data_IF_734417959738
#
_entry.id   IF_734417959738
#
_cell.length_a   1.000
_cell.length_b   1.000
_cell.length_c   1.000
_cell.angle_alpha   90.00
_cell.angle_beta   90.00
_cell.angle_gamma   90.00
#
_symmetry.space_group_name_H-M   'P 1'
#
loop_
_entity.id
_entity.type
_entity.pdbx_description
1 polymer ?
#
# COMPACT_ATOMS: atom_id res chain seq x y z
N UNK A 1 12.46 39.30 25.49
CA UNK A 1 12.80 37.95 25.06
C UNK A 1 11.45 38.00 24.18
N UNK A 2 10.45 38.39 24.71
CA UNK A 2 9.11 37.51 24.23
C UNK A 2 8.79 37.98 22.61
N UNK A 3 9.24 38.95 23.09
CA UNK A 3 8.53 39.87 21.22
C UNK A 3 9.08 38.98 20.11
N UNK A 4 10.19 38.62 20.47
CA UNK A 4 10.98 37.84 19.54
C UNK A 4 10.49 36.14 19.16
N UNK A 5 10.18 35.75 20.34
CA UNK A 5 9.47 34.34 20.10
C UNK A 5 8.43 34.35 19.89
N UNK A 6 7.07 35.41 20.01
CA UNK A 6 6.02 35.89 19.40
C UNK A 6 5.79 35.94 17.88
N UNK A 7 7.62 36.49 17.28
CA UNK A 7 7.02 36.71 15.88
C UNK A 7 7.29 35.51 15.31
N UNK A 8 8.56 34.83 15.68
CA UNK A 8 8.58 33.43 15.20
C UNK A 8 7.85 32.63 15.05
N UNK A 9 6.63 32.27 16.30
CA UNK A 9 5.43 31.20 16.30
C UNK A 9 4.42 31.79 15.11
N UNK A 10 4.41 33.22 15.29
CA UNK A 10 3.32 34.20 14.13
C UNK A 10 3.85 33.90 12.45
N UNK A 11 5.63 33.65 12.42
CA UNK A 11 5.81 33.29 10.88
C UNK A 11 5.83 31.88 11.02
N UNK A 12 5.70 31.11 12.17
CA UNK A 12 5.46 29.38 11.63
C UNK A 12 3.82 29.19 11.08
N UNK A 13 3.01 30.24 11.49
CA UNK A 13 1.54 30.02 11.64
C UNK A 13 1.39 30.41 10.36
N UNK A 14 1.83 31.53 9.76
CA UNK A 14 1.94 31.80 8.52
C UNK A 14 2.71 30.95 7.72
N UNK A 15 4.07 30.23 7.70
CA UNK A 15 4.50 29.18 6.99
C UNK A 15 3.88 28.08 6.57
N UNK A 16 2.78 27.91 7.66
CA UNK A 16 2.01 26.60 7.83
C UNK A 16 0.69 26.67 7.14
N UNK A 17 -0.09 28.04 7.22
CA UNK A 17 -0.93 28.26 6.54
C UNK A 17 -1.14 28.64 5.33
N UNK A 18 0.15 29.48 5.00
CA UNK A 18 -0.21 30.40 3.49
C UNK A 18 0.45 29.43 2.48
N UNK A 19 0.42 29.77 1.15
CA UNK A 19 0.73 29.09 -0.07
C UNK A 19 1.13 30.65 -0.86
N UNK A 20 1.34 31.60 -0.46
CA UNK A 20 2.25 32.67 -1.02
C UNK A 20 3.45 33.04 -1.16
N UNK A 21 4.04 32.10 -0.76
CA UNK A 21 5.62 32.30 -1.01
C UNK A 21 6.23 31.20 -1.31
N UNK A 22 7.42 31.47 -2.66
CA UNK A 22 8.34 30.58 -2.80
C UNK A 22 9.58 30.22 -1.47
N UNK A 23 8.74 28.52 -1.66
CA UNK A 23 9.49 28.10 -0.59
C UNK A 23 11.11 27.59 -0.52
N UNK A 24 11.24 27.63 -1.61
CA UNK A 24 12.85 27.08 -1.93
C UNK A 24 13.51 28.36 -1.74
N UNK A 25 13.20 29.94 -2.20
CA UNK A 25 14.64 30.99 -1.69
C UNK A 25 13.95 31.41 -0.21
N UNK A 26 13.55 30.91 0.51
CA UNK A 26 13.02 31.22 2.08
C UNK A 26 14.44 30.29 2.92
N UNK A 27 13.86 28.82 2.27
CA UNK A 27 15.14 27.88 2.42
C UNK A 27 16.41 28.21 2.40
N UNK A 28 16.86 28.53 0.91
CA UNK A 28 18.13 29.27 0.85
C UNK A 28 18.58 30.17 2.22
N UNK A 29 17.90 31.14 1.96
CA UNK A 29 17.83 32.05 2.74
C UNK A 29 17.98 32.24 4.32
N UNK A 30 17.35 30.83 4.63
CA UNK A 30 17.46 30.47 6.24
C UNK A 30 18.62 29.98 6.20
N UNK A 31 19.54 29.30 5.41
CA UNK A 31 20.38 28.14 5.78
C UNK A 31 21.55 29.21 5.81
N UNK A 32 21.04 30.12 4.59
CA UNK A 32 22.41 31.36 4.87
C UNK A 32 22.55 32.09 6.09
N UNK A 33 21.49 32.11 7.07
CA UNK A 33 21.50 32.79 8.49
C UNK A 33 21.75 31.82 9.75
N UNK A 34 21.17 30.30 9.18
CA UNK A 34 21.33 29.18 10.00
C UNK A 34 23.30 29.13 10.26
N UNK A 35 24.25 29.59 9.09
CA UNK A 35 25.72 29.37 8.97
C UNK A 35 26.19 30.80 9.44
N UNK A 36 25.34 31.34 9.18
CA UNK A 36 26.00 32.89 10.37
C UNK A 36 25.68 33.42 11.23
N UNK A 37 24.56 32.90 11.75
CA UNK A 37 24.50 32.73 13.47
C UNK A 37 25.23 31.54 14.36
N UNK A 38 25.83 32.25 15.47
CA UNK A 38 26.54 30.89 15.99
C UNK A 38 25.40 30.17 16.36
N UNK A 39 26.12 29.12 17.33
CA UNK A 39 24.88 27.72 17.97
C UNK A 39 23.52 28.31 18.70
N UNK A 40 23.61 29.16 19.37
CA UNK A 40 22.49 29.52 19.99
C UNK A 40 21.20 30.00 18.46
N UNK A 41 21.41 30.88 17.67
CA UNK A 41 20.50 31.13 16.22
C UNK A 41 20.08 30.15 15.56
N UNK A 42 21.17 29.13 15.86
CA UNK A 42 20.73 28.20 14.40
C UNK A 42 19.25 27.24 14.73
N UNK A 43 19.53 27.03 16.39
CA UNK A 43 18.38 26.39 17.40
C UNK A 43 16.88 26.88 17.03
N UNK A 44 16.99 27.97 17.20
CA UNK A 44 15.99 28.40 17.20
C UNK A 44 15.17 28.86 15.82
N UNK A 45 15.43 28.91 14.78
CA UNK A 45 15.18 28.56 13.50
C UNK A 45 14.71 27.10 12.95
N UNK A 46 15.42 25.97 13.42
CA UNK A 46 14.98 24.21 13.15
C UNK A 46 13.46 24.70 12.90
N UNK A 47 12.71 24.89 13.44
CA UNK A 47 11.44 24.40 13.24
C UNK A 47 10.69 25.06 11.84
N UNK A 48 11.19 26.55 12.02
CA UNK A 48 11.14 26.73 10.37
C UNK A 48 11.54 26.70 9.32
N UNK A 49 12.82 26.05 9.21
CA UNK A 49 13.77 25.07 8.38
C UNK A 49 12.90 23.57 7.75
N UNK A 50 12.43 23.19 8.83
CA UNK A 50 12.00 21.96 8.68
C UNK A 50 10.41 22.03 8.13
N UNK A 51 9.84 23.10 8.10
CA UNK A 51 8.28 23.11 7.67
C UNK A 51 8.40 23.48 6.44
N UNK A 52 9.77 24.59 5.92
CA UNK A 52 10.06 24.64 4.52
C UNK A 52 10.62 23.46 3.74
N UNK A 53 11.33 22.92 4.27
CA UNK A 53 11.27 21.64 3.98
C UNK A 53 10.45 20.70 3.39
N UNK A 54 9.49 20.72 4.45
CA UNK A 54 8.04 19.56 4.05
C UNK A 54 7.59 20.61 2.78
N UNK A 55 7.86 22.21 2.81
CA UNK A 55 6.73 22.72 1.96
C UNK A 55 7.64 22.71 0.40
N UNK A 56 9.04 22.50 0.40
CA UNK A 56 9.69 21.78 -1.03
C UNK A 56 9.31 20.43 -1.31
N UNK A 57 8.87 20.08 -0.76
CA UNK A 57 8.83 18.33 -1.23
C UNK A 57 9.96 17.63 -0.32
N UNK A 58 11.12 18.26 0.52
CA UNK A 58 11.86 17.33 1.07
C UNK A 58 11.16 16.85 2.38
N UNK A 59 10.29 16.02 2.66
CA UNK A 59 9.89 15.37 3.67
C UNK A 59 11.26 14.61 4.92
N UNK A 60 11.80 13.78 3.89
CA UNK A 60 13.13 13.18 4.35
C UNK A 60 13.92 13.97 5.55
N UNK A 61 13.96 15.03 4.81
CA UNK A 61 15.17 16.27 5.17
C UNK A 61 14.50 17.03 6.16
N UNK A 62 13.29 17.41 6.76
CA UNK A 62 12.08 18.00 7.07
C UNK A 62 12.25 16.80 8.20
N UNK A 63 11.93 15.86 8.22
CA UNK A 63 11.57 14.50 9.63
C UNK A 63 12.73 14.07 10.29
N UNK A 64 14.18 14.47 9.62
CA UNK A 64 15.66 14.38 10.56
C UNK A 64 15.97 15.74 11.09
N UNK A 65 15.58 17.18 10.57
CA UNK A 65 15.37 18.03 11.50
C UNK A 65 14.65 18.04 12.79
N UNK A 66 13.28 17.29 12.38
CA UNK A 66 12.41 17.43 13.65
C UNK A 66 12.62 16.73 14.51
N UNK A 67 13.14 15.26 14.26
CA UNK A 67 13.59 14.02 15.04
C UNK A 67 14.94 14.40 15.69
N UNK A 68 15.73 14.58 15.06
CA UNK A 68 17.32 14.43 15.59
C UNK A 68 17.96 15.69 16.25
N UNK A 69 17.47 16.65 15.19
CA UNK A 69 17.89 18.34 15.84
C UNK A 69 16.67 19.04 16.93
N UNK A 70 15.86 18.69 16.47
CA UNK A 70 14.36 19.47 17.55
C UNK A 70 14.12 17.82 18.75
N UNK A 71 13.33 16.80 18.37
CA UNK A 71 13.50 15.65 19.33
C UNK A 71 11.75 15.92 19.37
N UNK A 72 11.11 16.61 18.26
CA UNK A 72 10.04 16.58 18.49
C UNK A 72 8.87 15.93 17.22
N UNK A 73 8.85 14.81 18.20
CA UNK A 73 7.86 13.31 17.41
C UNK A 73 6.71 13.98 17.41
N UNK A 74 6.00 14.71 17.83
CA UNK A 74 4.47 14.94 17.51
C UNK A 74 4.40 16.00 16.04
N UNK A 75 5.37 17.01 16.00
CA UNK A 75 5.45 17.53 15.08
C UNK A 75 5.50 17.25 13.61
N UNK A 76 6.44 16.06 13.89
CA UNK A 76 7.03 15.18 12.81
C UNK A 76 5.77 13.85 12.42
N UNK A 77 5.34 13.45 13.22
CA UNK A 77 3.70 13.10 13.04
C UNK A 77 2.56 13.86 12.39
N UNK A 78 2.31 15.13 13.05
CA UNK A 78 1.04 15.60 12.12
C UNK A 78 1.58 16.15 10.49
N UNK A 79 3.26 16.30 10.15
CA UNK A 79 3.97 16.22 8.96
C UNK A 79 3.57 15.40 8.31
N UNK A 80 3.69 14.08 8.65
CA UNK A 80 3.11 12.46 8.01
C UNK A 80 1.80 12.65 7.77
N UNK A 81 0.80 13.40 8.77
CA UNK A 81 -0.67 13.12 8.62
C UNK A 81 -1.26 14.12 7.52
N UNK A 82 -0.57 15.38 7.09
CA UNK A 82 -0.84 16.40 6.25
C UNK A 82 -0.78 16.04 5.00
N UNK A 83 0.13 15.18 4.91
CA UNK A 83 0.55 14.52 3.36
C UNK A 83 -0.69 13.45 2.45
N UNK A 84 -1.19 13.39 1.39
CA UNK A 84 -2.28 12.77 1.01
C UNK A 84 -1.87 11.49 0.81
N UNK A 85 -0.32 10.49 1.04
CA UNK A 85 -0.13 9.47 0.80
C UNK A 85 0.62 9.74 1.83
N UNK A 86 0.11 9.00 3.29
CA UNK A 86 0.90 9.32 4.61
C UNK A 86 2.29 8.06 4.80
N UNK A 87 1.61 6.59 3.81
CA UNK A 87 2.24 5.55 4.15
C UNK A 87 3.93 5.47 3.94
N UNK A 88 4.40 5.97 3.36
CA UNK A 88 6.04 5.94 2.85
C UNK A 88 6.46 6.79 3.54
N UNK A 89 5.99 8.02 3.96
CA UNK A 89 6.26 8.50 4.95
C UNK A 89 6.18 8.58 6.48
N UNK A 90 5.51 7.35 7.07
CA UNK A 90 5.66 6.90 8.20
C UNK A 90 6.51 5.83 8.24
N UNK A 91 6.87 4.96 6.79
CA UNK A 91 7.77 3.93 7.20
C UNK A 91 8.85 4.84 7.45
N UNK A 92 9.30 5.98 6.66
CA UNK A 92 10.54 6.94 6.93
C UNK A 92 11.02 7.24 8.56
N UNK A 93 9.91 8.04 8.88
CA UNK A 93 9.56 8.50 10.71
C UNK A 93 10.44 7.21 10.98
N UNK A 94 9.39 5.79 11.23
CA UNK A 94 9.85 5.03 11.88
C UNK A 94 11.17 4.73 11.57
N UNK A 95 11.41 4.43 10.22
CA UNK A 95 13.15 3.76 10.31
C UNK A 95 14.14 4.53 11.04
N UNK A 96 14.18 6.35 10.69
CA UNK A 96 14.74 7.22 11.49
C UNK A 96 15.00 6.88 12.63
N UNK A 97 13.74 6.77 13.47
CA UNK A 97 13.70 6.69 15.11
C UNK A 97 14.20 5.32 15.36
N UNK A 98 13.95 4.37 14.80
CA UNK A 98 13.95 2.83 15.14
C UNK A 98 15.43 2.33 14.71
N UNK A 99 16.05 2.94 13.74
CA UNK A 99 17.55 2.71 13.09
C UNK A 99 18.55 3.51 13.03
N UNK A 100 17.84 4.19 13.38
CA UNK A 100 18.96 5.37 13.89
C UNK A 100 20.50 5.34 15.23
N UNK A 101 21.29 6.37 15.11
CA UNK A 101 22.69 6.16 15.97
C UNK A 101 21.65 6.54 17.54
N UNK A 102 21.02 7.61 17.19
CA UNK A 102 19.73 8.09 18.64
C UNK A 102 18.35 7.12 18.66
N UNK A 103 18.36 6.32 18.51
CA UNK A 103 17.12 5.24 19.24
C UNK A 103 16.82 5.24 20.58
N UNK A 104 18.02 5.24 21.41
CA UNK A 104 17.65 5.25 22.95
C UNK A 104 16.63 6.32 23.25
N UNK A 105 17.15 7.35 22.79
CA UNK A 105 16.72 8.92 23.21
C UNK A 105 15.03 8.79 22.55
N UNK A 106 14.80 8.06 21.12
CA UNK A 106 13.83 8.29 20.08
C UNK A 106 12.50 7.38 20.57
N UNK A 107 13.16 6.13 21.20
CA UNK A 107 12.27 4.86 21.38
C UNK A 107 11.25 4.87 22.10
N UNK A 108 11.37 6.03 23.43
CA UNK A 108 10.01 6.31 24.09
C UNK A 108 8.74 6.94 23.19
N UNK A 109 9.29 8.01 22.74
CA UNK A 109 8.36 8.75 21.92
C UNK A 109 8.02 7.89 20.42
N UNK A 110 8.59 6.98 19.91
CA UNK A 110 8.64 6.48 18.74
C UNK A 110 7.27 5.34 19.21
N UNK A 111 7.30 4.77 20.51
CA UNK A 111 6.21 3.51 20.87
C UNK A 111 4.94 4.62 21.21
N UNK A 112 5.35 5.81 21.60
CA UNK A 112 3.91 6.60 22.03
C UNK A 112 3.19 6.40 20.42
N UNK A 113 3.83 6.81 19.64
CA UNK A 113 3.51 6.80 18.26
C UNK A 113 2.96 5.96 17.22
N UNK A 114 3.78 4.78 17.58
CA UNK A 114 2.99 3.06 17.32
C UNK A 114 1.35 3.24 17.62
N UNK A 115 1.40 3.35 19.33
CA UNK A 115 0.23 2.91 19.44
C UNK A 115 -0.98 4.40 19.51
N UNK A 116 -0.74 5.37 18.64
CA UNK A 116 -1.65 6.13 18.35
C UNK A 116 -2.56 4.92 16.92
N UNK A 117 -3.99 5.43 16.67
CA UNK A 117 -5.13 4.45 16.28
C UNK A 117 -4.93 4.86 14.55
N UNK A 118 -4.63 6.62 14.40
CA UNK A 118 -3.88 7.01 12.71
C UNK A 118 -2.94 6.40 12.12
N UNK A 119 -2.17 5.53 12.66
CA UNK A 119 -1.09 5.37 12.19
C UNK A 119 -1.20 4.58 11.40
N UNK A 120 -0.91 4.13 10.09
CA UNK A 120 -0.52 3.24 8.80
C UNK A 120 0.66 2.56 8.69
N UNK A 121 0.73 1.67 9.80
CA UNK A 121 2.23 1.10 10.36
C UNK A 121 1.73 -0.12 9.95
N UNK A 122 2.86 -1.26 9.69
CA UNK A 122 2.50 -2.44 8.77
C UNK A 122 3.40 -2.91 10.10
N UNK A 123 2.78 -3.95 10.62
CA UNK A 123 3.47 -4.96 11.69
C UNK A 123 4.50 -5.48 11.80
N UNK A 124 4.89 -6.09 10.13
CA UNK A 124 5.76 -6.98 9.49
C UNK A 124 7.45 -6.03 9.28
N UNK A 125 6.93 -4.33 9.34
CA UNK A 125 8.37 -3.41 8.83
C UNK A 125 8.22 -2.83 9.93
N UNK A 126 7.72 -2.92 11.07
CA UNK A 126 8.03 -2.42 12.48
C UNK A 126 8.81 -3.49 13.27
N UNK A 127 8.50 -4.23 13.63
CA UNK A 127 8.47 -5.54 14.32
C UNK A 127 10.00 -5.46 13.86
N UNK A 128 10.70 -5.55 13.36
CA UNK A 128 12.18 -5.98 13.03
C UNK A 128 13.15 -4.81 13.37
N UNK A 129 12.17 -3.91 13.37
CA UNK A 129 13.17 -2.71 13.49
C UNK A 129 13.16 -2.08 15.34
N UNK A 130 12.19 -3.33 15.81
CA UNK A 130 12.81 -2.78 17.66
C UNK A 130 14.37 -3.64 18.14
N UNK A 131 14.18 -3.13 19.04
CA UNK A 131 15.59 -3.96 19.84
C UNK A 131 14.92 -5.32 20.01
N UNK A 132 15.59 -6.53 19.53
CA UNK A 132 15.53 -7.91 20.60
C UNK A 132 14.77 -8.13 22.03
N UNK A 133 15.19 -6.86 22.71
CA UNK A 133 15.13 -7.19 24.39
C UNK A 133 13.87 -5.83 24.06
N UNK A 134 13.20 -5.38 23.91
CA UNK A 134 12.13 -4.08 24.36
C UNK A 134 10.66 -4.89 24.82
N UNK A 135 10.44 -4.34 26.02
CA UNK A 135 9.05 -4.86 26.41
C UNK A 135 7.80 -4.89 25.08
N UNK A 136 7.54 -5.72 24.99
CA UNK A 136 6.05 -6.22 24.02
C UNK A 136 4.43 -5.54 25.20
N UNK A 137 4.53 -5.11 26.46
CA UNK A 137 3.59 -4.46 27.12
C UNK A 137 3.46 -3.29 26.61
N UNK A 138 3.88 -2.49 26.43
CA UNK A 138 3.98 -1.27 25.80
C UNK A 138 3.36 -0.93 24.12
N UNK A 139 3.95 -2.21 23.55
CA UNK A 139 3.31 -2.21 22.01
C UNK A 139 1.93 -3.29 21.68
N UNK A 140 1.50 -3.60 23.46
CA UNK A 140 0.36 -4.54 22.78
C UNK A 140 -1.02 -3.47 22.23
N UNK A 141 -1.12 -2.00 22.66
CA UNK A 141 -2.09 -1.35 21.36
C UNK A 141 -2.12 -1.27 20.32
N UNK A 142 -0.48 -1.14 19.85
CA UNK A 142 -0.59 -1.43 18.58
C UNK A 142 -0.28 -2.95 17.84
N UNK A 143 0.33 -3.63 18.69
CA UNK A 143 0.30 -5.09 18.27
C UNK A 143 -1.28 -5.73 17.87
N UNK A 144 -2.47 -5.11 18.70
CA UNK A 144 -3.98 -5.51 18.38
C UNK A 144 -4.48 -5.10 17.49
N UNK A 145 -4.38 -3.95 16.92
CA UNK A 145 -4.63 -2.80 15.96
C UNK A 145 -3.89 -3.66 14.66
N UNK A 146 -2.60 -3.86 14.43
CA UNK A 146 -1.92 -4.22 13.59
C UNK A 146 -2.61 -5.53 13.27
N UNK A 147 -2.72 -6.38 14.11
CA UNK A 147 -3.26 -7.66 13.65
C UNK A 147 -4.49 -7.94 13.66
N UNK A 148 -5.38 -6.81 14.01
CA UNK A 148 -6.77 -6.64 13.21
C UNK A 148 -6.89 -6.18 12.02
N UNK A 149 -6.24 -5.33 11.70
CA UNK A 149 -5.72 -4.24 10.17
C UNK A 149 -5.54 -5.53 9.44
N UNK A 150 -4.64 -6.26 9.59
CA UNK A 150 -4.10 -6.99 8.45
C UNK A 150 -4.73 -8.80 8.58
N UNK A 151 -5.86 -9.04 9.51
CA UNK A 151 -6.63 -10.24 9.30
C UNK A 151 -8.42 -9.67 8.29
N UNK A 152 -8.66 -8.07 8.67
CA UNK A 152 -9.39 -7.32 8.56
C UNK A 152 -9.22 -7.76 6.71
N UNK A 153 -8.10 -7.03 6.76
CA UNK A 153 -7.56 -6.39 5.14
C UNK A 153 -7.39 -8.12 4.39
N UNK A 154 -7.26 -8.80 4.88
CA UNK A 154 -7.21 -10.60 4.63
C UNK A 154 -8.48 -10.78 4.32
N UNK A 155 -9.09 -10.99 4.68
CA UNK A 155 -10.66 -11.53 4.74
C UNK A 155 -11.62 -10.45 3.86
N UNK A 156 -11.31 -9.19 3.83
CA UNK A 156 -12.07 -8.12 2.88
C UNK A 156 -11.28 -8.68 1.39
N UNK A 157 -9.69 -8.56 1.35
CA UNK A 157 -9.48 -9.70 -0.28
C UNK A 157 -10.22 -10.98 -0.45
N UNK A 158 -9.78 -11.60 0.58
CA UNK A 158 -10.65 -13.53 -0.11
C UNK A 158 -12.26 -12.93 0.06
N UNK A 159 -13.26 -12.18 0.57
CA UNK A 159 -14.31 -11.49 0.13
C UNK A 159 -14.53 -11.04 -1.46
N UNK A 160 -13.43 -9.90 -1.70
CA UNK A 160 -12.94 -9.40 -2.53
C UNK A 160 -13.35 -10.80 -3.75
N UNK A 161 -12.14 -11.85 -3.83
CA UNK A 161 -11.82 -12.21 -4.48
C UNK A 161 -13.06 -13.29 -4.91
N UNK A 162 -13.97 -13.73 -4.14
CA UNK A 162 -14.46 -14.69 -3.99
C UNK A 162 -16.60 -13.74 -4.65
N UNK A 163 -16.22 -12.77 -4.47
CA UNK A 163 -17.42 -11.66 -5.28
C UNK A 163 -17.30 -11.46 -6.99
N UNK A 164 -15.65 -11.50 -6.78
CA UNK A 164 -14.94 -11.65 -8.31
C UNK A 164 -15.18 -12.80 -9.44
N UNK A 165 -14.80 -14.04 -8.14
CA UNK A 165 -15.34 -15.30 -8.87
C UNK A 165 -17.01 -15.49 -9.08
N UNK A 166 -17.51 -15.03 -8.15
CA UNK A 166 -19.29 -15.68 -8.08
C UNK A 166 -19.71 -14.58 -9.27
N UNK A 167 -19.06 -13.20 -9.71
CA UNK A 167 -19.44 -12.49 -10.89
C UNK A 167 -19.29 -13.65 -12.09
N UNK A 168 -17.93 -13.36 -12.07
CA UNK A 168 -17.55 -13.89 -13.36
C UNK A 168 -18.47 -15.20 -13.24
N UNK A 169 -18.93 -15.88 -12.75
CA UNK A 169 -19.47 -17.44 -13.07
C UNK A 169 -20.49 -17.51 -13.50
N UNK A 170 -21.25 -16.26 -12.79
CA UNK A 170 -22.76 -15.74 -12.87
C UNK A 170 -23.01 -15.37 -14.66
N UNK A 171 -21.91 -14.17 -15.30
CA UNK A 171 -21.42 -13.87 -16.27
C UNK A 171 -21.37 -14.96 -17.41
N UNK A 172 -20.33 -15.88 -17.06
CA UNK A 172 -20.09 -17.14 -18.05
C UNK A 172 -21.58 -18.16 -18.05
N UNK A 173 -22.64 -18.17 -17.27
CA UNK A 173 -23.74 -18.95 -16.96
C UNK A 173 -24.81 -18.27 -18.02
N UNK A 174 -24.41 -17.11 -17.63
CA UNK A 174 -25.66 -15.71 -18.60
C UNK A 174 -25.20 -15.86 -20.05
N UNK A 175 -24.21 -15.62 -20.43
CA UNK A 175 -23.55 -16.05 -22.04
C UNK A 175 -24.05 -17.12 -22.14
N UNK A 176 -23.71 -18.70 -21.62
CA UNK A 176 -24.07 -19.81 -21.99
C UNK A 176 -25.71 -20.18 -22.15
N UNK A 177 -26.32 -19.14 -21.34
CA UNK A 177 -28.00 -19.40 -21.58
C UNK A 177 -28.45 -18.82 -22.76
N UNK A 178 -27.91 -17.86 -23.42
CA UNK A 178 -27.79 -17.06 -24.69
C UNK A 178 -28.00 -17.87 -26.02
N UNK A 179 -29.78 -18.45 -25.90
CA UNK A 179 -29.95 -19.51 -27.53
C UNK A 179 -29.04 -19.29 -28.88
N UNK A 180 -27.99 -18.06 -28.99
CA UNK A 180 -27.45 -18.16 -30.27
C UNK A 180 -25.96 -18.75 -29.84
N UNK A 181 -25.38 -19.01 -28.39
CA UNK A 181 -24.31 -19.68 -27.72
C UNK A 181 -24.73 -20.99 -27.93
N UNK A 182 -26.00 -21.67 -27.55
CA UNK A 182 -26.16 -23.13 -27.86
C UNK A 182 -26.44 -23.50 -28.66
N UNK A 183 -26.65 -22.87 -29.93
CA UNK A 183 -26.34 -23.64 -31.57
C UNK A 183 -25.07 -23.90 -31.84
N UNK A 184 -24.46 -25.01 -31.95
CA UNK A 184 -23.68 -25.73 -32.60
C UNK A 184 -23.62 -24.70 -34.17
N UNK A 185 -22.65 -23.83 -34.42
CA UNK A 185 -22.26 -22.78 -35.28
C UNK A 185 -21.76 -24.07 -36.69
N UNK A 186 -22.41 -25.15 -36.96
CA UNK A 186 -22.39 -25.90 -38.12
C UNK A 186 -21.54 -25.02 -39.31
N UNK A 187 -20.41 -25.01 -39.58
CA UNK A 187 -19.73 -24.32 -40.89
C UNK A 187 -20.31 -25.15 -41.78
N UNK A 188 -20.77 -25.02 -42.67
CA UNK A 188 -21.00 -26.01 -43.88
C UNK A 188 -20.35 -25.21 -44.97
N UNK A 189 -20.03 -25.84 -46.20
CA UNK A 189 -19.12 -25.37 -47.04
C UNK A 189 -19.78 -23.56 -47.67
N UNK A 190 -20.74 -23.84 -47.07
CA UNK A 190 -21.87 -22.30 -47.84
C UNK A 190 -21.67 -21.49 -46.44
N UNK A 191 -21.36 -21.52 -45.57
CA UNK A 191 -21.12 -20.64 -44.54
C UNK A 191 -20.12 -19.40 -44.88
N UNK A 192 -20.59 -18.07 -45.24
CA UNK A 192 -19.33 -17.19 -44.94
C UNK A 192 -19.39 -15.99 -44.06
N UNK A 193 -18.23 -15.62 -43.80
CA UNK A 193 -18.11 -14.51 -42.47
C UNK A 193 -18.72 -13.35 -42.63
N UNK A 194 -19.90 -13.33 -41.28
CA UNK A 194 -20.69 -11.87 -41.58
C UNK A 194 -19.62 -10.82 -41.47
N UNK A 195 -18.45 -10.52 -41.44
CA UNK A 195 -17.71 -9.54 -41.35
C UNK A 195 -16.72 -9.03 -43.08
N UNK A 196 -16.16 -10.19 -43.26
CA UNK A 196 -15.98 -10.07 -44.23
C UNK A 196 -15.88 -10.86 -45.80
N UNK A 197 -17.18 -11.68 -45.18
CA UNK A 197 -18.02 -12.09 -46.28
C UNK A 197 -17.26 -13.75 -47.22
N UNK A 198 -16.13 -13.76 -46.54
CA UNK A 198 -15.61 -14.57 -47.03
C UNK A 198 -15.78 -16.60 -46.74
N UNK A 199 -15.84 -17.26 -47.34
CA UNK A 199 -15.77 -18.72 -47.23
C UNK A 199 -14.63 -19.60 -46.29
N UNK A 200 -15.42 -20.09 -45.31
CA UNK A 200 -14.39 -20.96 -44.81
C UNK A 200 -14.01 -22.16 -45.22
N UNK A 201 -13.25 -21.96 -46.53
CA UNK A 201 -12.63 -23.08 -47.15
C UNK A 201 -11.32 -23.32 -46.87
N UNK A 202 -10.94 -24.93 -46.62
CA UNK A 202 -10.15 -25.50 -45.84
C UNK A 202 -8.83 -25.56 -46.61
N UNK A 203 -8.72 -24.50 -48.25
CA UNK A 203 -7.89 -24.18 -48.83
C UNK A 203 -7.43 -22.46 -49.17
N UNK A 204 -7.32 -21.88 -47.74
CA UNK A 204 -6.60 -20.92 -47.49
C UNK A 204 -4.97 -20.93 -46.42
N UNK A 205 -4.25 -20.79 -47.82
CA UNK A 205 -2.87 -20.63 -47.08
C UNK A 205 -2.54 -20.36 -45.45
N UNK A 206 -2.35 -20.64 -44.62
CA UNK A 206 -1.99 -20.53 -43.29
C UNK A 206 -1.53 -18.65 -43.49
N UNK A 207 -2.22 -18.20 -41.98
CA UNK A 207 -1.24 -17.08 -41.94
C UNK A 207 0.21 -17.70 -41.67
N UNK A 208 1.20 -16.96 -42.38
CA UNK A 208 2.51 -17.57 -41.85
C UNK A 208 2.67 -17.17 -40.52
N UNK A 209 2.39 -17.40 -39.55
CA UNK A 209 2.83 -17.42 -38.27
C UNK A 209 4.42 -17.35 -38.38
N UNK A 210 5.05 -15.77 -37.57
CA UNK A 210 6.76 -16.19 -37.74
C UNK A 210 6.74 -16.98 -36.26
N UNK A 211 7.31 -18.10 -36.85
CA UNK A 211 7.96 -19.14 -35.68
C UNK A 211 8.78 -18.42 -34.97
N UNK A 212 8.05 -18.41 -34.13
CA UNK A 212 8.91 -18.11 -32.73
C UNK A 212 8.43 -18.96 -31.30
N UNK A 213 9.31 -20.28 -31.71
CA UNK A 213 9.79 -21.47 -30.62
C UNK A 213 9.83 -21.04 -29.28
N UNK A 214 9.06 -21.52 -28.48
CA UNK A 214 8.97 -21.69 -26.92
C UNK A 214 7.70 -22.45 -26.43
N UNK A 215 7.85 -23.22 -26.06
CA UNK A 215 6.65 -24.09 -24.64
C UNK A 215 5.35 -23.97 -24.62
N UNK A 216 4.75 -25.18 -24.99
CA UNK A 216 3.46 -25.16 -24.79
C UNK A 216 3.00 -24.66 -23.80
N UNK A 217 1.70 -24.27 -23.37
CA UNK A 217 0.16 -24.31 -22.34
C UNK A 217 -0.80 -24.14 -23.21
N UNK A 218 -2.22 -24.91 -23.54
CA UNK A 218 -3.46 -24.58 -24.17
C UNK A 218 -4.25 -23.24 -23.53
N UNK A 219 -4.02 -22.27 -24.10
CA UNK A 219 -4.81 -21.43 -23.79
C UNK A 219 -6.32 -21.47 -24.01
N UNK A 220 -7.38 -21.86 -23.32
CA UNK A 220 -9.09 -21.77 -23.97
C UNK A 220 -9.30 -20.57 -24.06
N UNK A 221 -9.32 -20.24 -25.60
CA UNK A 221 -10.11 -19.51 -26.12
C UNK A 221 -11.39 -18.96 -25.68
N UNK A 222 -11.30 -18.00 -24.40
CA UNK A 222 -12.14 -17.24 -23.63
C UNK A 222 -12.81 -16.07 -24.85
N UNK A 223 -13.73 -15.81 -25.62
CA UNK A 223 -14.42 -15.12 -26.79
C UNK A 223 -15.44 -14.08 -25.90
N UNK A 224 -14.63 -12.94 -25.55
CA UNK A 224 -15.67 -11.76 -24.45
C UNK A 224 -15.96 -11.40 -25.63
N UNK A 225 -17.39 -11.65 -26.38
CA UNK A 225 -18.26 -10.40 -26.87
C UNK A 225 -18.69 -9.02 -25.75
N UNK A 226 -18.20 -7.99 -25.86
CA UNK A 226 -18.30 -6.79 -25.51
C UNK A 226 -19.37 -6.09 -26.46
N UNK A 227 -20.87 -6.17 -25.39
CA UNK A 227 -22.29 -5.58 -26.19
C UNK A 227 -21.93 -4.53 -26.23
N UNK A 228 -20.85 -3.50 -26.86
CA UNK A 228 -20.47 -2.51 -27.59
C UNK A 228 -20.39 -2.57 -29.17
N UNK A 229 -20.96 -2.48 -30.07
CA UNK A 229 -20.53 -2.16 -31.53
C UNK A 229 -19.75 -1.04 -31.37
N UNK A 230 -18.22 -1.39 -31.42
CA UNK A 230 -17.75 -0.21 -31.92
C UNK A 230 -16.13 -1.36 -32.04
N UNK A 231 -15.34 -1.22 -32.56
CA UNK A 231 -14.02 -2.11 -33.28
C UNK A 231 -12.89 -1.24 -32.17
N UNK A 232 -12.90 -2.38 -30.90
CA UNK A 232 -11.77 -1.59 -30.33
C UNK A 232 -10.59 -2.46 -30.37
N UNK A 233 -9.46 -1.01 -30.98
CA UNK A 233 -8.09 -1.60 -31.10
C UNK A 233 -7.73 -2.59 -29.85
N UNK A 234 -6.74 -3.58 -30.56
CA UNK A 234 -6.34 -4.19 -28.81
C UNK A 234 -4.74 -3.53 -28.73
N UNK A 235 -4.54 -3.00 -27.12
CA UNK A 235 -3.51 -2.26 -26.88
C UNK A 235 -3.15 -3.56 -26.00
N UNK A 236 -2.23 -4.56 -26.24
CA UNK A 236 -1.96 -5.21 -25.22
C UNK A 236 -1.04 -4.33 -24.22
N UNK A 237 -1.49 -4.70 -22.74
CA UNK A 237 -1.11 -3.96 -21.26
C UNK A 237 -0.74 -5.22 -20.94
N UNK A 238 0.94 -5.25 -20.34
CA UNK A 238 1.44 -6.59 -20.25
C UNK A 238 1.59 -6.53 -18.46
N UNK A 239 0.99 -6.41 -17.14
CA UNK A 239 0.91 -6.71 -16.22
C UNK A 239 0.24 -7.80 -15.27
N UNK A 240 0.59 -8.94 -15.25
CA UNK A 240 0.49 -9.50 -14.14
C UNK A 240 2.13 -10.63 -13.78
N UNK A 241 2.74 -10.51 -12.86
CA UNK A 241 3.83 -11.34 -13.14
C UNK A 241 3.50 -11.46 -11.29
N UNK A 242 3.35 -13.00 -11.10
CA UNK A 242 3.46 -13.81 -9.76
C UNK A 242 4.80 -13.80 -9.15
N UNK A 243 4.45 -13.61 -7.58
CA UNK A 243 5.08 -14.92 -7.72
C UNK A 243 4.30 -16.06 -6.67
N UNK A 244 4.75 -16.88 -6.99
CA UNK A 244 4.90 -18.26 -5.94
C UNK A 244 3.78 -18.40 -5.16
N UNK A 245 2.82 -19.76 -5.25
CA UNK A 245 1.99 -20.13 -4.42
C UNK A 245 2.85 -21.03 -3.18
N UNK A 246 2.87 -20.31 -2.08
CA UNK A 246 3.57 -21.28 -0.67
C UNK A 246 1.68 -22.28 -0.30
N UNK A 247 2.32 -23.56 -0.58
CA UNK A 247 1.30 -24.75 -0.20
C UNK A 247 0.86 -24.77 0.91
N UNK A 248 -0.29 -24.50 1.34
CA UNK A 248 -1.48 -24.67 2.38
C UNK A 248 -2.30 -25.85 2.27
N UNK A 249 -1.34 -27.43 2.79
CA UNK A 249 -2.91 -28.26 2.56
C UNK A 249 -3.12 -28.34 4.36
N UNK A 250 -4.69 -28.76 3.73
CA UNK A 250 -5.30 -28.83 5.04
C UNK A 250 -4.52 -29.88 6.28
N UNK A 251 -5.03 -29.59 7.28
CA UNK A 251 -5.18 -31.09 8.42
C UNK A 251 -6.50 -30.62 8.98
N UNK A 252 -7.58 -31.36 8.87
CA UNK A 252 -8.47 -31.52 9.41
C UNK A 252 -8.72 -32.90 10.30
N UNK A 253 -7.93 -32.63 11.23
CA UNK A 253 -8.73 -33.65 12.75
C UNK A 253 -9.53 -32.97 13.69
N UNK A 254 -10.81 -34.42 13.37
CA UNK A 254 -12.03 -34.25 14.71
C UNK A 254 -10.99 -34.85 15.73
N UNK A 255 -12.05 -34.35 16.73
CA UNK A 255 -12.17 -34.96 18.07
C UNK A 255 -12.94 -34.64 18.77
N UNK A 256 -14.11 -35.05 18.47
CA UNK A 256 -15.55 -35.20 19.29
C UNK A 256 -15.31 -36.26 20.56
N UNK A 257 -15.94 -35.76 21.94
CA UNK A 257 -16.01 -36.55 22.91
C UNK A 257 -16.31 -36.02 24.11
N UNK A 258 -17.58 -35.46 24.75
CA UNK A 258 -18.10 -35.30 25.59
C UNK A 258 -18.56 -36.35 26.68
N UNK A 259 -19.16 -36.32 27.39
CA UNK A 259 -18.12 -36.03 28.95
C UNK A 259 -19.03 -37.36 29.36
N UNK A 260 -18.61 -37.54 31.18
CA UNK A 260 -18.99 -38.23 32.09
C UNK A 260 -18.24 -38.04 33.40
N UNK A 261 -18.54 -37.13 34.72
CA UNK A 261 -19.21 -37.65 35.98
C UNK A 261 -18.27 -37.87 36.61
N UNK A 262 -18.76 -36.99 37.88
CA UNK A 262 -18.70 -37.87 39.08
C UNK A 262 -17.53 -38.31 39.81
N UNK A 263 -16.95 -38.09 41.05
CA UNK A 263 -16.67 -38.22 42.29
C UNK A 263 -15.35 -39.34 43.27
N UNK A 264 -15.13 -38.77 44.02
CA UNK A 264 -14.47 -39.72 45.62
C UNK A 264 -13.57 -39.98 45.93
N UNK A 265 -12.77 -39.39 46.96
CA UNK A 265 -12.23 -40.16 47.97
C UNK A 265 -10.38 -40.68 48.06
N UNK A 266 -9.76 -39.67 48.85
CA UNK A 266 -8.72 -40.32 49.75
C UNK A 266 -7.28 -40.02 49.23
N UNK A 267 -6.18 -39.83 49.61
CA UNK A 267 -5.73 -39.53 51.11
C UNK A 267 -5.49 -38.38 51.10
#
# INVERSE_FOLDING_TARGET
SDAAASLRARLLTFLRRSKVYRAQFLLGRLQTLQSRSGDNGAVLLLPHLAELRARCGDINGALRVLLLDLGDCDAAAELCSAQSNPGPYWSALLAICLSGEHRDRLLGSAVRLLNRPDVPADGARVLPLLPANYPVGPLRPFLCSALRRALHRRRSACLAKGLAVAAQLTLSHQLASLPNCRSSISLTETTRCAVCNRRFDESSPSPSVPSTSAGAAPAALAFVLTSTGQPAHLRCCPWLHEPAAANCSNSASSSAGSPTEAAKTSA
#
